data_IF_075456998655
#
_entry.id   IF_075456998655
#
_cell.length_a   1.000
_cell.length_b   1.000
_cell.length_c   1.000
_cell.angle_alpha   90.00
_cell.angle_beta   90.00
_cell.angle_gamma   90.00
#
_symmetry.space_group_name_H-M   'P 1'
#
loop_
_entity.id
_entity.type
_entity.pdbx_description
1 polymer ?
#
# COMPACT_ATOMS: atom_id res chain seq x y z
N UNK A 1 -18.76 -39.09 -1.11
CA UNK A 1 -17.87 -39.63 -0.70
C UNK A 1 -16.91 -38.55 -1.77
N UNK A 2 -16.50 -37.36 -1.33
CA UNK A 2 -15.38 -36.77 -1.95
C UNK A 2 -13.77 -36.99 -1.16
N UNK A 3 -13.06 -37.87 -1.71
CA UNK A 3 -11.73 -38.27 -1.41
C UNK A 3 -10.89 -36.88 -1.37
N UNK A 4 -10.77 -36.57 -0.79
CA UNK A 4 -9.10 -35.71 -0.16
C UNK A 4 -8.23 -35.86 -0.98
N UNK A 5 -7.58 -35.17 -2.29
CA UNK A 5 -6.90 -34.79 -2.60
C UNK A 5 -5.24 -35.03 -1.75
N UNK A 6 -4.41 -35.42 -1.38
CA UNK A 6 -3.34 -35.26 -0.91
C UNK A 6 -2.47 -35.06 -1.41
N UNK A 7 -2.17 -33.24 -1.71
CA UNK A 7 -1.04 -32.39 -2.23
C UNK A 7 0.23 -32.74 -1.48
N UNK A 8 1.33 -33.78 -2.28
CA UNK A 8 2.25 -33.70 -1.32
C UNK A 8 3.21 -32.65 -1.75
N UNK A 9 3.25 -31.91 -1.50
CA UNK A 9 4.54 -30.71 -1.88
C UNK A 9 5.48 -30.74 -1.42
N UNK A 10 6.46 -30.93 -2.12
CA UNK A 10 7.60 -31.82 -1.91
C UNK A 10 8.33 -30.44 -2.52
N UNK A 11 8.77 -29.60 -1.34
CA UNK A 11 9.73 -28.25 -0.87
C UNK A 11 10.84 -28.95 -0.75
N UNK A 12 11.98 -28.77 -1.60
CA UNK A 12 13.14 -28.55 -1.52
C UNK A 12 13.47 -27.55 -0.49
N UNK A 13 13.01 -27.38 1.04
CA UNK A 13 13.67 -26.70 1.73
C UNK A 13 15.53 -26.26 1.33
N UNK A 14 15.91 -25.24 0.64
CA UNK A 14 16.88 -24.79 1.04
C UNK A 14 16.55 -23.84 2.24
N UNK A 15 17.18 -25.10 3.11
CA UNK A 15 17.76 -24.26 4.46
C UNK A 15 18.50 -23.05 4.26
N UNK A 16 18.57 -21.66 3.52
CA UNK A 16 19.08 -20.94 3.42
C UNK A 16 18.80 -19.68 4.11
N UNK A 17 19.88 -18.97 5.13
CA UNK A 17 20.12 -18.06 5.84
C UNK A 17 18.96 -16.59 5.28
N UNK A 18 18.14 -16.90 5.99
CA UNK A 18 17.32 -15.78 6.16
C UNK A 18 18.30 -15.19 7.11
N UNK A 19 18.56 -13.86 6.95
CA UNK A 19 19.06 -13.04 8.39
C UNK A 19 18.22 -12.82 9.28
N UNK A 20 19.08 -12.84 10.19
CA UNK A 20 17.65 -13.05 11.98
C UNK A 20 16.41 -13.23 11.32
N UNK A 21 15.83 -13.86 11.67
CA UNK A 21 14.11 -14.32 11.15
C UNK A 21 13.62 -12.72 12.10
N UNK A 22 12.05 -12.99 12.05
CA UNK A 22 11.40 -12.03 12.66
C UNK A 22 11.11 -12.90 13.83
N UNK A 23 10.82 -12.38 15.16
CA UNK A 23 11.17 -12.90 16.65
C UNK A 23 9.46 -12.57 17.20
N UNK A 24 8.26 -13.62 17.38
CA UNK A 24 7.31 -13.28 17.87
C UNK A 24 7.53 -12.52 19.84
N UNK A 25 7.15 -11.11 20.30
CA UNK A 25 7.44 -10.90 20.88
C UNK A 25 6.45 -10.86 22.52
N UNK A 26 5.25 -10.59 21.53
CA UNK A 26 3.96 -10.68 22.68
C UNK A 26 2.82 -10.68 21.78
N UNK A 27 1.62 -10.85 21.82
CA UNK A 27 0.57 -10.45 21.61
C UNK A 27 -0.06 -9.47 21.94
N UNK A 28 -0.11 -7.86 21.30
CA UNK A 28 -0.38 -6.58 22.23
C UNK A 28 -1.64 -6.76 22.49
N UNK A 29 -2.42 -7.44 21.51
CA UNK A 29 -4.40 -7.05 22.14
C UNK A 29 -5.37 -8.13 21.66
N UNK A 30 -5.57 -8.66 22.52
CA UNK A 30 -6.52 -9.61 22.46
C UNK A 30 -7.80 -8.98 22.97
N UNK A 31 -8.59 -9.50 21.74
CA UNK A 31 -10.37 -9.05 22.12
C UNK A 31 -11.21 -10.03 22.66
N UNK A 32 -10.97 -11.09 23.12
CA UNK A 32 -11.65 -12.15 23.37
C UNK A 32 -12.73 -12.44 22.57
N UNK A 33 -13.09 -12.04 21.94
CA UNK A 33 -14.42 -11.86 20.99
C UNK A 33 -14.56 -13.54 20.12
N UNK A 34 -15.48 -13.89 20.20
CA UNK A 34 -15.51 -15.47 19.89
C UNK A 34 -15.46 -15.13 17.89
N UNK A 35 -15.24 -16.14 17.51
CA UNK A 35 -15.14 -16.17 15.76
C UNK A 35 -16.19 -15.75 15.27
N UNK A 36 -16.82 -16.65 15.56
CA UNK A 36 -18.51 -16.94 15.15
C UNK A 36 -19.18 -15.19 15.26
N UNK A 37 -18.95 -14.62 15.71
CA UNK A 37 -19.57 -12.96 15.99
C UNK A 37 -19.66 -12.52 14.54
N UNK A 38 -18.57 -12.70 13.54
CA UNK A 38 -18.68 -11.64 12.40
C UNK A 38 -17.74 -10.89 12.99
N UNK A 39 -16.98 -10.49 13.58
CA UNK A 39 -16.40 -9.60 13.86
C UNK A 39 -14.80 -9.68 14.37
N UNK A 40 -13.98 -8.74 13.88
CA UNK A 40 -12.84 -8.92 13.81
C UNK A 40 -11.71 -8.19 13.43
N UNK A 41 -10.45 -7.61 13.78
CA UNK A 41 -9.43 -6.58 13.45
C UNK A 41 -9.59 -6.43 12.00
N UNK A 42 -9.38 -5.45 11.41
CA UNK A 42 -9.82 -5.25 9.50
C UNK A 42 -8.46 -4.36 9.59
N UNK A 43 -7.76 -3.82 10.37
CA UNK A 43 -6.49 -2.67 10.09
C UNK A 43 -5.99 -2.27 11.01
N UNK A 44 -4.81 -1.83 11.09
CA UNK A 44 -3.88 -1.52 12.05
C UNK A 44 -2.77 -0.16 11.71
N UNK A 45 -2.66 1.01 12.15
CA UNK A 45 -1.17 1.50 11.95
C UNK A 45 -0.76 2.10 13.25
N UNK A 46 0.61 2.22 12.82
CA UNK A 46 1.34 2.74 14.47
C UNK A 46 1.35 4.64 13.88
N UNK A 47 0.74 5.14 14.97
CA UNK A 47 0.47 6.95 14.68
C UNK A 47 2.10 7.39 15.20
N UNK A 48 2.38 8.63 14.58
CA UNK A 48 3.64 9.49 14.47
C UNK A 48 4.15 9.09 16.53
N UNK A 49 2.91 9.22 17.46
CA UNK A 49 3.12 9.56 18.24
C UNK A 49 3.54 8.16 19.38
N UNK A 50 3.30 7.09 18.08
CA UNK A 50 3.10 5.73 18.66
C UNK A 50 2.45 5.05 19.15
N UNK A 51 0.84 6.14 19.13
CA UNK A 51 -0.56 5.27 19.27
C UNK A 51 -0.16 4.37 18.61
N UNK A 52 -1.20 3.00 18.52
CA UNK A 52 -2.16 1.90 17.89
C UNK A 52 -3.21 1.98 17.57
N UNK A 53 -3.76 2.33 16.23
CA UNK A 53 -4.88 2.38 15.80
C UNK A 53 -5.27 1.62 15.30
N UNK A 54 -6.13 0.86 15.59
CA UNK A 54 -7.21 -0.59 15.23
C UNK A 54 -8.35 -0.36 14.38
N UNK A 55 -8.82 -0.68 13.50
CA UNK A 55 -9.72 -0.88 12.77
C UNK A 55 -10.80 -1.82 12.98
N UNK A 56 -12.33 -2.34 13.20
CA UNK A 56 -12.59 -3.19 13.15
C UNK A 56 -13.78 -3.70 12.48
N UNK A 57 -14.25 -5.21 11.81
CA UNK A 57 -14.89 -5.31 10.95
C UNK A 57 -16.05 -5.55 11.86
N UNK A 58 -17.43 -5.45 11.34
CA UNK A 58 -18.06 -5.97 12.60
C UNK A 58 -18.69 -5.16 13.50
N UNK A 59 -19.74 -4.80 14.15
CA UNK A 59 -20.23 -4.77 15.59
C UNK A 59 -20.45 -5.47 16.62
N UNK A 60 -20.18 -5.32 17.94
CA UNK A 60 -20.35 -6.12 19.28
C UNK A 60 -21.33 -4.81 19.93
N UNK A 61 -22.30 -5.79 20.61
CA UNK A 61 -22.61 -5.55 21.64
C UNK A 61 -22.59 -4.41 22.97
N UNK A 62 -20.79 -4.45 22.68
CA UNK A 62 -20.21 -3.74 23.76
C UNK A 62 -20.22 -1.99 22.98
N UNK A 63 -19.84 -1.85 21.73
CA UNK A 63 -20.02 -1.07 20.17
C UNK A 63 -21.01 -0.31 20.50
N UNK A 64 -22.47 -0.74 20.80
CA UNK A 64 -23.49 0.18 20.69
C UNK A 64 -24.18 0.94 21.84
N UNK A 65 -24.55 2.00 21.29
CA UNK A 65 -24.62 3.46 21.69
C UNK A 65 -26.45 3.14 21.59
N UNK A 66 -26.99 3.68 22.85
CA UNK A 66 -28.18 3.91 22.74
C UNK A 66 -28.68 5.09 22.32
N UNK A 67 -29.78 4.90 21.29
CA UNK A 67 -30.40 5.99 20.39
C UNK A 67 -32.22 6.04 20.58
N UNK A 68 -32.58 7.26 20.49
CA UNK A 68 -33.90 7.24 20.05
C UNK A 68 -34.58 7.20 18.85
N UNK A 69 -34.97 6.63 18.24
CA UNK A 69 -35.77 6.56 16.89
C UNK A 69 -37.34 7.05 16.83
N UNK A 70 -37.35 8.45 16.25
CA UNK A 70 -38.38 9.07 16.04
C UNK A 70 -38.97 8.46 14.30
N UNK A 71 -39.80 7.83 14.19
CA UNK A 71 -40.72 7.46 13.55
C UNK A 71 -41.46 8.60 12.44
N UNK A 72 -41.93 7.90 11.30
CA UNK A 72 -42.61 9.36 10.58
C UNK A 72 -43.62 10.13 11.10
N UNK A 73 -44.32 8.79 11.90
CA UNK A 73 -45.76 9.38 12.46
C UNK A 73 -45.39 9.91 13.97
N UNK A 74 -44.22 10.50 14.30
CA UNK A 74 -43.95 11.39 15.45
C UNK A 74 -43.60 10.18 16.58
N UNK A 75 -43.68 8.90 16.24
CA UNK A 75 -43.37 8.45 17.56
C UNK A 75 -42.58 7.93 17.97
N UNK A 76 -41.85 7.90 19.17
CA UNK A 76 -40.07 7.62 19.38
C UNK A 76 -40.21 6.24 19.89
N UNK A 77 -39.20 5.39 19.51
CA UNK A 77 -38.98 3.85 20.01
C UNK A 77 -37.29 4.30 20.88
N UNK A 78 -37.11 3.47 21.50
CA UNK A 78 -35.92 3.13 22.47
C UNK A 78 -34.91 2.49 22.15
N UNK A 79 -33.90 2.22 21.33
CA UNK A 79 -33.02 1.24 20.80
C UNK A 79 -31.39 1.55 20.81
N UNK A 80 -30.97 0.91 19.87
CA UNK A 80 -29.71 0.72 19.89
C UNK A 80 -28.73 0.84 18.33
N UNK A 81 -27.87 2.14 18.09
CA UNK A 81 -27.00 1.96 16.86
C UNK A 81 -25.97 1.17 17.18
N UNK A 82 -25.49 0.09 16.09
CA UNK A 82 -24.05 -0.47 15.88
C UNK A 82 -23.34 0.02 15.62
N UNK A 83 -21.83 0.60 16.52
CA UNK A 83 -20.75 1.40 15.77
C UNK A 83 -19.64 0.33 15.23
N UNK A 84 -18.79 0.44 14.34
CA UNK A 84 -18.03 0.06 14.18
C UNK A 84 -16.23 0.57 14.52
N UNK A 85 -16.15 1.20 15.63
CA UNK A 85 -15.38 2.26 16.28
C UNK A 85 -13.91 1.40 15.38
N UNK A 86 -13.57 2.68 15.82
CA UNK A 86 -11.72 2.67 15.46
C UNK A 86 -10.97 3.09 16.95
N UNK A 87 -10.24 2.10 17.37
CA UNK A 87 -9.76 1.54 18.89
C UNK A 87 -8.52 2.31 18.69
N UNK A 88 -8.30 3.02 19.64
CA UNK A 88 -6.68 3.27 19.95
C UNK A 88 -5.81 3.32 21.09
N UNK A 89 -4.79 2.50 20.83
CA UNK A 89 -4.36 2.30 22.38
C UNK A 89 -2.89 2.64 22.28
N UNK A 90 -2.17 3.59 22.99
CA UNK A 90 -1.11 4.06 23.91
C UNK A 90 -0.44 2.50 23.71
N UNK A 91 1.47 3.06 23.52
CA UNK A 91 2.60 1.59 23.33
C UNK A 91 2.20 0.53 24.31
N UNK A 92 1.75 0.95 25.68
CA UNK A 92 1.79 -0.10 27.11
C UNK A 92 0.36 -0.90 26.82
N UNK A 93 -0.86 -0.05 25.86
CA UNK A 93 -1.77 -1.47 25.66
C UNK A 93 -3.11 -0.66 26.50
N UNK A 94 -3.39 0.68 27.08
CA UNK A 94 -4.22 1.19 27.47
C UNK A 94 -5.15 2.08 26.35
N UNK A 95 -6.30 2.25 26.15
CA UNK A 95 -6.89 3.26 25.87
C UNK A 95 -6.32 4.67 25.75
N UNK A 96 -6.58 5.07 24.57
CA UNK A 96 -5.97 6.81 24.14
C UNK A 96 -7.21 7.33 24.67
N UNK A 97 -7.45 8.37 25.59
CA UNK A 97 -8.46 9.44 26.17
C UNK A 97 -9.45 9.38 25.03
N UNK A 98 -9.33 9.46 23.79
CA UNK A 98 -10.01 9.77 23.07
C UNK A 98 -11.20 8.47 22.37
N UNK A 99 -10.34 7.19 22.58
CA UNK A 99 -10.75 6.40 22.33
C UNK A 99 -12.13 5.31 23.14
N UNK A 100 -12.81 4.60 22.56
CA UNK A 100 -12.90 3.95 21.26
C UNK A 100 -13.58 5.63 20.46
N UNK A 101 -12.93 5.67 18.88
CA UNK A 101 -13.48 6.77 18.06
C UNK A 101 -15.23 5.98 17.37
N UNK A 102 -16.08 6.55 17.97
CA UNK A 102 -17.35 5.86 16.93
C UNK A 102 -18.17 7.06 16.58
N UNK A 103 -17.49 8.59 16.48
CA UNK A 103 -18.57 9.23 15.65
C UNK A 103 -17.33 10.12 14.49
N UNK A 104 -17.76 10.53 13.53
CA UNK A 104 -16.98 10.89 12.52
C UNK A 104 -17.99 12.74 12.42
N UNK A 105 -18.99 13.17 13.06
CA UNK A 105 -19.48 14.63 12.62
C UNK A 105 -19.39 14.79 14.17
N UNK A 106 -20.39 16.32 13.99
CA UNK A 106 -20.85 17.10 15.31
C UNK A 106 -22.67 16.53 15.35
N UNK A 107 -22.93 16.51 16.29
CA UNK A 107 -24.22 16.11 17.06
C UNK A 107 -25.21 17.32 16.19
N UNK A 108 -24.72 18.14 15.52
CA UNK A 108 -25.28 19.14 14.73
C UNK A 108 -26.56 18.52 13.58
N UNK A 109 -27.63 19.21 14.62
CA UNK A 109 -29.28 18.96 13.71
C UNK A 109 -29.63 17.17 14.49
N UNK A 110 -29.42 16.35 15.53
CA UNK A 110 -29.60 15.46 15.69
C UNK A 110 -29.26 14.37 15.49
N UNK A 111 -28.94 14.11 14.44
CA UNK A 111 -28.29 13.30 13.37
C UNK A 111 -26.90 12.54 13.97
N UNK A 112 -26.75 11.43 14.49
CA UNK A 112 -25.59 10.77 14.88
C UNK A 112 -24.54 9.92 14.11
N UNK A 113 -23.92 10.72 13.43
CA UNK A 113 -22.61 10.81 12.72
C UNK A 113 -21.81 9.78 13.10
N UNK A 114 -22.28 8.58 12.55
CA UNK A 114 -21.53 6.91 13.61
C UNK A 114 -20.85 6.42 12.32
N UNK A 115 -19.77 5.77 12.66
CA UNK A 115 -18.85 4.49 12.24
C UNK A 115 -19.74 3.44 12.33
N UNK A 116 -20.85 3.21 11.32
CA UNK A 116 -21.63 1.86 10.84
C UNK A 116 -21.25 1.48 9.75
N UNK A 117 -20.31 1.40 9.03
CA UNK A 117 -19.49 0.57 8.13
C UNK A 117 -18.32 -0.15 8.21
N UNK A 118 -17.84 -1.70 8.29
CA UNK A 118 -17.08 -1.77 8.07
C UNK A 118 -15.48 -1.43 7.87
N UNK A 119 -14.24 -1.12 8.81
CA UNK A 119 -13.72 -0.74 8.32
C UNK A 119 -12.51 -1.63 7.28
N UNK A 120 -12.11 -1.16 6.30
CA UNK A 120 -11.38 -2.16 5.05
C UNK A 120 -9.74 -1.95 5.48
N UNK A 121 -9.40 -0.71 6.30
CA UNK A 121 -7.85 -0.43 6.28
C UNK A 121 -7.46 0.90 6.37
N UNK A 122 -6.51 0.75 6.88
CA UNK A 122 -5.45 2.20 7.45
C UNK A 122 -4.52 2.14 7.02
N UNK A 123 -3.87 3.41 7.08
CA UNK A 123 -2.63 3.88 6.28
C UNK A 123 -2.25 5.36 7.24
N UNK A 124 -1.07 5.34 6.95
CA UNK A 124 -0.81 7.25 7.23
C UNK A 124 -0.59 7.70 6.12
N UNK A 125 -1.40 9.36 6.16
CA UNK A 125 -0.73 10.24 4.82
C UNK A 125 0.49 10.73 5.46
N UNK A 126 1.35 11.40 4.56
CA UNK A 126 2.50 12.41 4.61
C UNK A 126 2.60 13.12 5.33
N UNK A 127 1.55 13.60 6.17
CA UNK A 127 1.70 14.39 7.14
C UNK A 127 1.06 13.69 8.58
N UNK A 128 0.98 12.44 8.53
CA UNK A 128 1.34 11.71 9.96
C UNK A 128 -0.58 11.36 10.39
N UNK A 129 -1.65 11.95 9.05
CA UNK A 129 -2.59 11.49 9.94
C UNK A 129 -3.15 9.99 9.45
N UNK A 130 -4.20 9.91 9.75
CA UNK A 130 -4.58 8.29 9.72
C UNK A 130 -5.88 8.85 8.72
N UNK A 131 -5.44 7.93 7.80
CA UNK A 131 -6.68 7.36 6.56
C UNK A 131 -7.02 5.94 6.68
N UNK A 132 -8.82 6.09 6.90
CA UNK A 132 -9.34 5.42 7.03
C UNK A 132 -10.22 4.85 6.20
N UNK A 133 -10.65 3.40 5.85
CA UNK A 133 -11.69 3.64 4.74
C UNK A 133 -12.64 2.77 5.13
N UNK A 134 -14.11 2.63 4.83
CA UNK A 134 -14.77 2.11 4.76
C UNK A 134 -15.72 1.95 3.53
N UNK A 135 -17.06 2.80 3.34
CA UNK A 135 -17.42 2.70 2.06
C UNK A 135 -17.01 4.46 1.44
N UNK A 136 -16.35 5.14 2.24
CA UNK A 136 -16.17 6.20 2.12
C UNK A 136 -14.54 6.56 2.61
N UNK A 137 -13.91 7.17 2.25
CA UNK A 137 -12.48 7.67 2.67
C UNK A 137 -12.54 8.66 3.89
N UNK A 138 -11.85 8.29 5.28
CA UNK A 138 -12.06 9.55 6.26
C UNK A 138 -10.39 9.56 6.85
N UNK A 139 -10.18 10.79 6.73
CA UNK A 139 -8.97 11.51 7.37
C UNK A 139 -8.95 11.86 9.08
N UNK A 140 -8.44 11.23 10.09
CA UNK A 140 -8.27 11.48 11.42
C UNK A 140 -7.29 11.99 11.94
N UNK A 141 -7.26 13.16 12.23
CA UNK A 141 -6.18 13.92 13.70
C UNK A 141 -5.86 13.00 14.50
N UNK A 142 -4.44 12.16 14.32
CA UNK A 142 -3.77 11.31 15.34
C UNK A 142 -3.93 11.64 16.85
N UNK A 143 -3.72 12.54 16.60
CA UNK A 143 -3.20 12.99 17.94
C UNK A 143 -4.47 13.85 19.16
N UNK A 144 -5.73 14.41 18.32
CA UNK A 144 -7.48 13.82 19.26
C UNK A 144 -8.04 13.26 18.77
N UNK A 145 -7.87 12.63 17.35
CA UNK A 145 -9.26 11.43 16.86
C UNK A 145 -10.03 12.21 16.58
N UNK A 146 -9.79 13.45 16.31
CA UNK A 146 -11.12 14.27 15.44
C UNK A 146 -11.03 13.83 13.87
N UNK A 147 -12.26 13.60 13.34
CA UNK A 147 -11.95 13.33 11.63
C UNK A 147 -11.98 15.10 11.08
N UNK A 148 -10.94 14.97 10.24
CA UNK A 148 -10.80 16.19 9.81
C UNK A 148 -10.88 16.47 7.69
N UNK A 149 -10.92 14.88 7.88
CA UNK A 149 -11.93 15.06 6.67
C UNK A 149 -12.46 13.88 5.90
N UNK A 150 -13.82 14.10 4.92
CA UNK A 150 -14.04 13.06 4.47
C UNK A 150 -14.64 13.37 3.19
N UNK A 151 -13.95 12.14 2.28
CA UNK A 151 -14.33 12.21 1.17
C UNK A 151 -14.90 10.88 0.52
N UNK A 152 -16.40 11.00 -0.15
CA UNK A 152 -16.97 10.51 -1.31
C UNK A 152 -16.03 9.79 -2.60
N UNK A 153 -15.94 8.98 -2.48
CA UNK A 153 -15.41 8.34 -3.67
C UNK A 153 -16.48 7.24 -4.34
N UNK A 154 -17.55 8.22 -5.41
CA UNK A 154 -18.51 7.26 -6.17
C UNK A 154 -17.61 6.20 -7.34
N UNK A 155 -18.22 5.07 -7.22
CA UNK A 155 -18.08 3.76 -8.17
C UNK A 155 -18.32 4.31 -9.71
N UNK A 156 -19.60 5.14 -9.61
CA UNK A 156 -20.70 5.14 -10.58
C UNK A 156 -20.69 6.90 -11.12
N UNK A 157 -21.12 6.89 -12.14
CA UNK A 157 -21.49 8.53 -12.58
C UNK A 157 -23.12 9.06 -11.93
N UNK A 158 -23.57 8.02 -10.95
CA UNK A 158 -24.95 7.93 -10.58
C UNK A 158 -24.58 8.49 -8.70
N UNK A 159 -22.82 8.56 -8.68
CA UNK A 159 -22.62 8.31 -7.16
C UNK A 159 -23.33 7.19 -6.34
N UNK A 160 -22.77 6.31 -6.64
CA UNK A 160 -22.76 5.03 -5.29
C UNK A 160 -22.27 5.08 -5.06
N UNK A 161 -22.12 4.85 -3.38
CA UNK A 161 -20.94 4.32 -3.06
C UNK A 161 -20.61 2.85 -2.59
N UNK A 162 -19.34 2.43 -2.14
CA UNK A 162 -19.20 0.69 -2.50
C UNK A 162 -18.08 1.04 -1.46
N UNK A 163 -17.99 -0.34 -0.76
CA UNK A 163 -16.55 -0.54 0.05
C UNK A 163 -15.51 -0.26 -0.31
N UNK A 164 -14.61 0.56 -0.08
CA UNK A 164 -13.12 0.73 -0.55
C UNK A 164 -12.31 -0.24 -0.61
N UNK A 165 -11.08 -0.12 -1.24
CA UNK A 165 -10.15 -0.80 -0.14
C UNK A 165 -9.26 -0.20 0.79
N UNK A 166 -8.36 -1.14 1.46
CA UNK A 166 -7.32 -0.27 1.77
C UNK A 166 -6.51 0.67 1.61
N UNK A 167 -6.52 1.74 1.70
CA UNK A 167 -5.77 3.17 0.93
C UNK A 167 -4.29 2.96 1.27
N UNK A 168 -3.87 3.64 0.26
CA UNK A 168 -2.07 3.16 0.17
C UNK A 168 -1.49 5.00 -0.15
N UNK A 169 -0.22 5.69 0.08
CA UNK A 169 -0.07 6.57 0.19
C UNK A 169 1.24 6.88 -0.85
N UNK A 170 1.70 7.57 -1.91
CA UNK A 170 2.80 7.92 -2.27
C UNK A 170 3.92 8.85 -1.70
N UNK A 171 4.92 8.98 -1.75
CA UNK A 171 6.10 10.17 -1.26
C UNK A 171 5.37 11.75 -1.49
N UNK A 172 4.88 11.57 -2.77
CA UNK A 172 4.46 12.90 -2.58
C UNK A 172 2.76 13.65 -2.16
N UNK A 173 2.32 12.60 -1.35
CA UNK A 173 1.29 12.68 -0.52
C UNK A 173 -0.09 12.40 -1.36
N UNK A 174 -0.09 11.52 -2.37
CA UNK A 174 -1.26 11.26 -3.22
C UNK A 174 -1.98 9.77 -2.34
N UNK A 175 -3.03 9.74 -2.32
CA UNK A 175 -4.02 8.38 -1.84
C UNK A 175 -4.53 7.52 -2.97
N UNK A 176 -4.03 6.34 -2.71
CA UNK A 176 -4.63 5.16 -3.73
C UNK A 176 -5.70 4.19 -3.20
N UNK A 177 -6.53 4.03 -4.37
CA UNK A 177 -7.97 2.87 -3.72
C UNK A 177 -8.19 2.91 -4.79
N UNK A 178 -9.43 1.41 -4.62
CA UNK A 178 -10.02 1.11 -5.58
C UNK A 178 -11.60 0.72 -4.83
N UNK A 179 -12.37 -0.11 -5.19
CA UNK A 179 -13.57 -0.56 -4.78
C UNK A 179 -13.64 -2.40 -4.51
N UNK A 180 -13.87 -2.55 -3.72
CA UNK A 180 -13.94 -4.11 -3.04
C UNK A 180 -15.36 -4.65 -3.78
N UNK A 181 -15.25 -5.72 -4.40
CA UNK A 181 -16.27 -6.13 -5.18
C UNK A 181 -16.00 -7.11 -6.62
N UNK A 182 -17.30 -7.74 -6.74
CA UNK A 182 -16.89 -8.78 -7.75
C UNK A 182 -16.97 -8.68 -8.98
N UNK A 183 -16.67 -7.31 -9.47
CA UNK A 183 -16.03 -6.77 -11.16
C UNK A 183 -15.32 -6.20 -11.10
N UNK A 184 -14.28 -6.16 -11.77
CA UNK A 184 -13.26 -5.54 -12.40
C UNK A 184 -13.20 -3.76 -12.03
N UNK A 185 -12.82 -3.38 -10.90
CA UNK A 185 -12.86 -1.74 -10.41
C UNK A 185 -11.65 -1.15 -10.87
N UNK A 186 -12.17 0.15 -11.33
CA UNK A 186 -10.57 0.66 -11.53
C UNK A 186 -9.86 1.18 -10.42
N UNK A 187 -8.55 2.05 -10.42
CA UNK A 187 -7.96 2.34 -9.63
C UNK A 187 -8.09 3.98 -9.71
N UNK A 188 -8.30 4.83 -8.42
CA UNK A 188 -8.48 6.21 -8.08
C UNK A 188 -7.54 6.33 -7.44
N UNK A 189 -6.63 7.41 -7.82
CA UNK A 189 -5.30 8.95 -7.09
C UNK A 189 -5.89 9.33 -6.46
N UNK A 190 -6.52 9.97 -5.52
CA UNK A 190 -6.69 11.70 -4.93
C UNK A 190 -5.90 12.21 -4.53
N UNK A 191 -5.72 13.77 -5.01
CA UNK A 191 -4.80 14.56 -4.34
C UNK A 191 -4.39 14.53 -2.61
N UNK A 192 -3.48 15.31 -2.58
CA UNK A 192 -2.74 15.62 -1.00
C UNK A 192 -4.18 16.16 -0.67
N UNK A 193 -4.62 17.43 -0.76
CA UNK A 193 -5.75 18.06 -0.42
C UNK A 193 -6.76 17.60 -0.71
N UNK A 194 -7.07 16.59 -1.21
CA UNK A 194 -8.42 15.38 -1.02
C UNK A 194 -9.49 16.55 -1.92
N UNK A 195 -9.35 17.40 -2.98
CA UNK A 195 -9.81 18.16 -3.73
C UNK A 195 -10.56 17.26 -5.28
N UNK A 196 -8.83 16.52 -5.61
CA UNK A 196 -9.10 15.96 -6.93
C UNK A 196 -9.16 14.43 -6.97
N UNK A 197 -9.32 14.05 -7.86
CA UNK A 197 -10.30 12.15 -7.78
C UNK A 197 -9.84 12.08 -9.66
N UNK A 198 -9.06 11.17 -9.53
CA UNK A 198 -8.53 10.45 -10.65
C UNK A 198 -8.39 9.28 -11.23
N UNK A 199 -8.90 8.60 -12.08
CA UNK A 199 -8.92 7.39 -12.56
C UNK A 199 -7.60 7.04 -13.50
N UNK A 200 -6.61 6.38 -12.51
CA UNK A 200 -5.07 5.92 -12.73
C UNK A 200 -5.05 5.14 -13.68
N UNK A 201 -5.94 4.07 -13.37
CA UNK A 201 -5.80 2.44 -14.29
C UNK A 201 -7.63 1.91 -14.03
N UNK A 202 -7.57 1.40 -15.77
CA UNK A 202 -9.18 1.09 -15.83
C UNK A 202 -9.16 -0.34 -15.46
N UNK A 203 -8.28 -0.86 -15.24
CA UNK A 203 -8.64 -2.83 -15.02
C UNK A 203 -7.76 -2.85 -13.54
N UNK A 204 -8.69 -3.07 -12.54
CA UNK A 204 -8.38 -3.56 -11.44
C UNK A 204 -8.37 -5.15 -11.53
N UNK A 205 -8.42 -5.59 -10.74
CA UNK A 205 -8.84 -7.38 -10.42
C UNK A 205 -10.17 -7.64 -10.23
N UNK A 206 -11.04 -8.65 -9.96
CA UNK A 206 -11.88 -8.94 -9.63
C UNK A 206 -12.20 -9.34 -8.34
N UNK A 207 -12.86 -8.73 -7.36
CA UNK A 207 -12.57 -9.17 -5.71
C UNK A 207 -11.32 -8.41 -4.96
N UNK A 208 -10.82 -7.34 -5.82
CA UNK A 208 -9.70 -6.41 -5.42
C UNK A 208 -9.80 -5.89 -3.65
N UNK A 209 -8.90 -6.55 -3.09
CA UNK A 209 -8.81 -6.11 -1.81
C UNK A 209 -7.95 -5.15 -0.95
N UNK A 210 -6.89 -5.35 -2.20
CA UNK A 210 -5.29 -4.63 -1.83
C UNK A 210 -5.01 -3.75 -3.21
N UNK A 211 -4.79 -2.07 -2.90
CA UNK A 211 -4.27 -1.50 -3.70
C UNK A 211 -3.24 -0.43 -2.86
N UNK A 212 -1.53 -1.25 -3.03
CA UNK A 212 -0.82 -0.98 -2.61
C UNK A 212 -0.35 0.21 -3.68
N UNK A 213 -0.17 1.62 -3.72
CA UNK A 213 1.05 2.15 -4.31
C UNK A 213 2.72 2.22 -4.18
N UNK A 214 3.38 1.81 -4.68
CA UNK A 214 5.15 2.00 -4.64
C UNK A 214 5.39 3.61 -3.94
N UNK A 215 6.42 3.63 -3.08
CA UNK A 215 6.52 5.21 -2.33
C UNK A 215 6.61 6.20 -3.57
N UNK A 216 7.60 5.58 -4.69
CA UNK A 216 7.83 6.97 -5.53
C UNK A 216 6.67 6.53 -6.71
N UNK A 217 5.30 5.99 -6.93
CA UNK A 217 4.60 6.05 -7.53
C UNK A 217 4.74 4.98 -8.95
N UNK A 218 5.79 4.53 -8.96
CA UNK A 218 5.87 3.65 -10.29
C UNK A 218 4.65 2.45 -10.78
N UNK A 219 5.02 1.65 -9.34
CA UNK A 219 4.15 0.90 -9.36
C UNK A 219 2.89 0.79 -8.38
N UNK A 220 1.68 -0.26 -8.97
CA UNK A 220 0.68 -0.55 -8.03
C UNK A 220 -0.19 -1.53 -8.02
N UNK A 221 -0.15 -2.72 -6.61
CA UNK A 221 -0.12 -3.73 -6.80
C UNK A 221 -1.42 -3.79 -6.30
N UNK A 222 -1.67 -5.39 -6.72
CA UNK A 222 -3.49 -5.00 -6.72
C UNK A 222 -3.19 -6.61 -6.45
N UNK A 223 -4.02 -6.57 -5.06
CA UNK A 223 -4.37 -8.56 -4.12
C UNK A 223 -5.93 -8.58 -4.49
N UNK A 224 -6.32 -9.72 -5.11
CA UNK A 224 -7.99 -10.50 -4.87
C UNK A 224 -7.62 -11.51 -3.83
N UNK A 225 -9.01 -11.29 -3.26
CA UNK A 225 -9.26 -12.77 -2.75
C UNK A 225 -9.89 -13.85 -2.83
N UNK A 226 -10.30 -13.95 -4.24
CA UNK A 226 -11.14 -14.70 -4.35
C UNK A 226 -11.42 -15.30 -6.13
N UNK A 227 -10.27 -14.87 -6.73
CA UNK A 227 -9.93 -15.54 -7.97
C UNK A 227 -8.40 -15.97 -8.22
N UNK A 228 -7.57 -16.00 -7.24
CA UNK A 228 -6.24 -16.60 -7.08
C UNK A 228 -5.26 -16.09 -8.09
N UNK A 229 -5.21 -15.17 -8.35
CA UNK A 229 -4.61 -14.80 -9.80
C UNK A 229 -3.24 -14.32 -9.27
N UNK A 230 -2.46 -13.89 -8.19
CA UNK A 230 -1.17 -13.90 -7.37
C UNK A 230 -1.32 -11.91 -6.94
N UNK A 231 -0.81 -11.31 -6.86
CA UNK A 231 -0.66 -9.86 -6.61
C UNK A 231 -0.40 -9.84 -8.02
N UNK A 232 -1.01 -8.39 -8.90
CA UNK A 232 -0.75 -7.61 -9.96
C UNK A 232 -0.40 -6.74 -9.56
N UNK A 233 0.61 -6.29 -10.65
CA UNK A 233 1.70 -5.19 -10.63
C UNK A 233 1.12 -4.69 -11.94
N UNK A 234 1.17 -3.32 -11.66
CA UNK A 234 0.82 -2.28 -12.72
C UNK A 234 1.89 -1.15 -12.91
N UNK A 235 2.11 -1.16 -13.83
CA UNK A 235 3.33 0.34 -13.94
C UNK A 235 3.50 1.28 -14.55
N UNK A 236 3.70 2.39 -13.67
CA UNK A 236 3.15 3.59 -14.17
C UNK A 236 3.46 4.61 -15.77
N UNK A 237 2.88 4.91 -16.67
CA UNK A 237 3.29 5.41 -17.48
C UNK A 237 4.28 6.65 -17.43
N UNK A 238 5.22 7.14 -18.34
CA UNK A 238 6.48 8.36 -17.99
C UNK A 238 5.90 9.91 -16.93
N UNK A 239 4.05 9.35 -16.95
CA UNK A 239 4.07 10.85 -16.49
C UNK A 239 3.25 10.39 -15.36
N UNK A 240 3.09 9.44 -15.26
CA UNK A 240 2.56 8.44 -13.61
C UNK A 240 1.07 9.00 -13.49
N UNK A 241 0.14 9.29 -14.72
CA UNK A 241 -0.82 9.86 -15.13
C UNK A 241 -1.79 8.56 -15.50
N UNK A 242 -1.48 7.48 -15.32
CA UNK A 242 -1.54 5.78 -16.22
C UNK A 242 -1.00 4.92 -15.66
N UNK A 243 -1.23 3.75 -15.14
CA UNK A 243 -0.66 2.37 -14.92
C UNK A 243 -1.56 1.51 -15.99
N UNK A 244 -0.38 0.29 -16.22
CA UNK A 244 -0.58 -0.66 -17.18
C UNK A 244 -0.01 -1.74 -16.27
N UNK A 245 -1.00 -2.89 -16.61
CA UNK A 245 -0.64 -4.04 -15.81
C UNK A 245 0.77 -4.20 -16.90
N UNK A 246 1.88 -5.32 -15.99
CA UNK A 246 3.05 -5.95 -16.32
C UNK A 246 3.46 -6.68 -15.99
N UNK A 247 3.00 -7.81 -14.92
CA UNK A 247 3.01 -8.50 -14.32
C UNK A 247 2.49 -8.78 -12.90
N UNK A 248 2.60 -10.73 -12.58
CA UNK A 248 1.85 -10.99 -11.53
C UNK A 248 2.76 -11.61 -10.69
N UNK A 249 3.02 -11.60 -9.44
CA UNK A 249 3.81 -12.05 -8.04
C UNK A 249 2.90 -12.92 -7.05
N UNK A 250 3.69 -13.62 -6.59
CA UNK A 250 3.23 -14.20 -5.44
C UNK A 250 2.86 -15.81 -5.87
N UNK A 251 2.67 -16.10 -7.39
CA UNK A 251 1.95 -17.51 -7.48
C UNK A 251 3.31 -18.24 -7.25
N UNK A 252 2.88 -19.66 -6.75
CA UNK A 252 4.16 -21.05 -6.67
C UNK A 252 3.58 -21.87 -7.69
N UNK A 253 4.35 -22.87 -8.37
CA UNK A 253 4.23 -23.66 -8.77
C UNK A 253 4.54 -25.42 -7.92
N UNK A 254 2.99 -26.11 -8.24
CA UNK A 254 2.89 -26.88 -7.49
C UNK A 254 2.92 -28.24 -7.95
N UNK A 255 2.95 -29.54 -7.51
CA UNK A 255 3.01 -31.03 -8.52
C UNK A 255 1.49 -31.58 -7.80
N UNK A 256 0.40 -31.90 -8.45
CA UNK A 256 -0.70 -32.61 -7.83
C UNK A 256 -0.61 -33.78 -9.22
N UNK A 257 -0.44 -34.95 -7.90
CA UNK A 257 -0.69 -36.12 -8.05
C UNK A 257 -2.34 -36.20 -9.12
N UNK A 258 -2.69 -36.99 -10.03
CA UNK A 258 -3.76 -37.54 -10.49
C UNK A 258 -4.18 -38.64 -10.62
N UNK A 259 -5.45 -39.46 -10.27
CA UNK A 259 -5.53 -40.36 -9.61
C UNK A 259 -5.74 -42.04 -10.48
N UNK A 260 -4.64 -41.32 -11.96
CA UNK A 260 -3.95 -41.94 -12.77
C UNK A 260 -2.98 -42.18 -11.86
N UNK A 261 -2.09 -41.81 -11.07
CA UNK A 261 -0.68 -41.70 -10.73
C UNK A 261 0.19 -41.01 -11.40
N UNK A 262 0.11 -40.01 -12.70
CA UNK A 262 0.48 -39.08 -13.42
C UNK A 262 0.38 -37.63 -12.40
N UNK A 263 1.72 -37.23 -12.54
CA UNK A 263 1.87 -36.04 -12.18
C UNK A 263 1.73 -34.61 -13.22
N UNK A 264 0.58 -34.03 -12.51
CA UNK A 264 0.78 -32.67 -13.45
C UNK A 264 1.01 -31.21 -12.63
N UNK A 265 1.76 -30.13 -13.82
CA UNK A 265 2.28 -28.74 -12.88
C UNK A 265 0.90 -28.31 -12.78
N UNK A 266 1.03 -27.59 -11.54
CA UNK A 266 -0.17 -26.68 -11.21
C UNK A 266 0.21 -25.55 -11.11
N UNK A 267 -0.59 -24.25 -11.11
CA UNK A 267 0.20 -22.67 -10.43
C UNK A 267 -0.68 -22.87 -9.44
N UNK A 268 -0.38 -22.05 -8.16
CA UNK A 268 -1.20 -22.53 -6.85
C UNK A 268 -0.96 -20.85 -6.42
N UNK A 269 -1.92 -19.88 -6.80
CA UNK A 269 -2.06 -18.99 -6.54
C UNK A 269 -1.93 -18.22 -5.31
N UNK A 270 -1.88 -16.85 -4.97
CA UNK A 270 -1.65 -15.98 -3.62
C UNK A 270 -2.72 -15.55 -3.74
N UNK A 271 -3.45 -15.27 -2.58
CA UNK A 271 -4.99 -14.51 -2.72
C UNK A 271 -4.60 -13.62 -1.12
N UNK A 272 -4.43 -12.54 -1.96
CA UNK A 272 -3.61 -11.00 -1.08
C UNK A 272 -4.98 -10.44 -0.40
N UNK A 273 -4.77 -10.61 1.18
CA UNK A 273 -6.09 -9.78 1.67
C UNK A 273 -5.49 -8.69 2.51
N UNK A 274 -4.11 -8.10 2.12
CA UNK A 274 -3.57 -7.15 2.98
C UNK A 274 -2.45 -7.00 2.10
N UNK A 275 -1.69 -5.15 2.31
CA UNK A 275 -0.63 -5.30 1.80
C UNK A 275 0.03 -4.27 2.33
N UNK A 276 1.44 -4.02 2.92
CA UNK A 276 1.88 -2.69 3.17
C UNK A 276 3.55 -2.83 3.28
N UNK A 277 4.23 -1.67 3.02
CA UNK A 277 5.41 -1.18 3.09
C UNK A 277 6.58 -1.43 4.38
N UNK A 278 7.77 -2.54 4.30
CA UNK A 278 8.49 -2.28 5.56
C UNK A 278 9.88 -2.26 4.44
N UNK A 279 10.94 -1.41 5.33
CA UNK A 279 12.55 -1.49 4.55
C UNK A 279 12.43 -1.78 3.41
N UNK A 280 11.06 -0.95 2.38
CA UNK A 280 11.20 -1.85 0.64
C UNK A 280 10.62 -3.19 0.61
N UNK A 281 10.75 -3.85 1.62
CA UNK A 281 10.29 -5.19 1.31
C UNK A 281 8.48 -5.19 1.50
N UNK A 282 7.80 -5.77 0.36
CA UNK A 282 6.66 -5.62 -0.13
C UNK A 282 5.70 -6.99 0.81
N UNK A 283 5.57 -6.16 1.41
CA UNK A 283 4.38 -7.38 3.16
C UNK A 283 2.93 -7.38 2.48
N UNK A 284 2.66 -8.80 2.12
CA UNK A 284 1.02 -9.23 1.74
C UNK A 284 0.89 -10.50 2.80
N UNK A 285 -0.13 -10.31 3.09
CA UNK A 285 -1.11 -11.20 4.04
C UNK A 285 -1.54 -12.68 3.04
N UNK A 286 -1.74 -13.36 3.14
CA UNK A 286 -1.94 -14.74 2.45
C UNK A 286 -3.75 -14.93 3.10
N UNK A 287 -4.99 -15.36 2.40
CA UNK A 287 -6.02 -15.47 3.24
C UNK A 287 -5.71 -17.23 3.53
N UNK A 288 -6.84 -17.45 4.63
CA UNK A 288 -7.33 -18.13 5.66
C UNK A 288 -6.75 -19.91 4.50
N UNK A 289 -5.99 -20.60 5.46
CA UNK A 289 -5.51 -21.84 5.18
C UNK A 289 -6.64 -22.76 4.76
N UNK A 290 -8.02 -22.54 5.35
CA UNK A 290 -9.37 -23.15 4.88
C UNK A 290 -9.77 -23.12 3.59
N UNK A 291 -9.01 -21.92 2.49
CA UNK A 291 -9.92 -21.55 1.52
C UNK A 291 -8.73 -21.47 0.63
N UNK A 292 -7.24 -21.25 0.90
CA UNK A 292 -6.04 -21.64 -0.20
C UNK A 292 -5.46 -22.79 0.01
N UNK A 293 -4.88 -22.90 -0.66
CA UNK A 293 -3.96 -24.41 -0.91
C UNK A 293 -2.36 -23.98 -1.08
N UNK A 294 -1.96 -22.53 -1.11
CA UNK A 294 -1.06 -21.91 -0.84
C UNK A 294 0.03 -22.17 -0.20
N UNK A 295 1.18 -22.57 -0.01
CA UNK A 295 2.20 -22.98 0.80
C UNK A 295 2.06 -21.70 2.46
N UNK A 296 2.13 -20.68 1.64
CA UNK A 296 2.11 -19.40 2.96
C UNK A 296 0.57 -19.10 3.06
N UNK A 297 -0.62 -19.88 3.21
CA UNK A 297 -1.77 -19.88 3.31
C UNK A 297 -1.79 -18.61 4.98
N UNK A 298 -2.80 -18.00 5.33
CA UNK A 298 -2.51 -18.05 6.45
C UNK A 298 -1.20 -16.99 7.10
N UNK A 299 -0.15 -16.64 6.46
CA UNK A 299 0.74 -15.83 6.82
C UNK A 299 0.92 -15.23 6.44
N UNK A 300 1.44 -14.22 6.48
CA UNK A 300 2.43 -12.70 5.99
C UNK A 300 4.00 -13.19 5.29
N UNK A 301 3.93 -12.47 3.89
CA UNK A 301 4.80 -13.09 3.30
C UNK A 301 5.39 -11.74 2.56
N UNK A 302 7.13 -11.55 2.29
CA UNK A 302 7.77 -10.72 2.50
C UNK A 302 8.00 -10.34 0.74
N UNK A 303 8.03 -10.01 0.11
CA UNK A 303 8.28 -9.68 -1.59
C UNK A 303 8.87 -8.74 -1.83
N UNK A 304 10.32 -9.12 -2.83
CA UNK A 304 11.20 -8.47 -3.25
C UNK A 304 10.44 -7.55 -4.45
N UNK A 305 10.12 -6.16 -4.49
CA UNK A 305 8.97 -5.15 -5.33
C UNK A 305 9.87 -5.84 -6.53
N UNK A 306 10.48 -5.62 -7.02
CA UNK A 306 11.54 -6.03 -7.83
C UNK A 306 11.43 -7.17 -9.03
N UNK A 307 11.38 -8.24 -8.02
CA UNK A 307 11.94 -9.46 -8.92
C UNK A 307 10.48 -10.51 -8.23
N UNK A 308 9.66 -10.07 -7.35
CA UNK A 308 8.36 -11.25 -7.13
C UNK A 308 8.96 -12.30 -6.29
N UNK A 309 10.40 -12.27 -5.71
CA UNK A 309 10.46 -12.95 -5.08
C UNK A 309 10.41 -13.29 -3.40
N UNK A 310 9.58 -14.53 -2.83
CA UNK A 310 9.51 -14.47 -1.84
C UNK A 310 11.04 -14.53 -1.03
N UNK A 311 11.05 -13.46 -0.43
CA UNK A 311 12.36 -12.95 0.68
C UNK A 311 12.25 -12.92 2.20
N UNK A 312 11.20 -13.16 2.74
CA UNK A 312 11.11 -13.64 4.14
C UNK A 312 9.54 -13.83 4.31
N UNK A 313 9.26 -14.18 5.34
CA UNK A 313 7.97 -14.67 5.99
C UNK A 313 7.63 -14.76 7.41
N UNK A 314 6.62 -14.52 7.93
CA UNK A 314 5.89 -14.43 9.12
C UNK A 314 4.74 -15.07 9.76
N UNK A 315 4.68 -15.47 11.06
CA UNK A 315 3.88 -16.35 11.56
C UNK A 315 3.45 -17.90 10.50
N UNK A 316 2.55 -18.72 11.34
CA UNK A 316 2.50 -20.24 10.94
C UNK A 316 1.15 -20.34 10.24
N UNK A 317 0.78 -20.35 9.21
CA UNK A 317 -0.95 -20.33 8.61
C UNK A 317 -1.06 -21.41 9.47
N UNK A 318 -2.21 -21.57 10.00
CA UNK A 318 -2.91 -22.51 10.57
C UNK A 318 -5.05 -22.32 10.52
N UNK A 319 -5.38 -23.23 10.46
CA UNK A 319 -6.72 -22.82 10.21
C UNK A 319 -7.33 -22.59 11.63
N UNK A 320 -8.17 -21.73 12.30
CA UNK A 320 -8.74 -21.30 13.61
C UNK A 320 -10.33 -21.79 13.86
N UNK A 321 -10.22 -22.59 14.42
CA UNK A 321 -11.86 -23.60 14.31
C UNK A 321 -12.46 -22.34 15.57
N UNK A 322 -13.77 -22.46 16.15
CA UNK A 322 -14.65 -21.89 16.90
C UNK A 322 -13.74 -22.50 18.38
N UNK A 323 -13.71 -23.80 18.47
CA UNK A 323 -13.32 -25.15 19.43
C UNK A 323 -11.75 -24.38 19.80
N UNK A 324 -10.93 -23.71 19.32
CA UNK A 324 -9.75 -23.36 19.48
C UNK A 324 -9.56 -22.06 20.69
N UNK A 325 -8.30 -21.87 21.34
CA UNK A 325 -8.28 -20.83 22.41
C UNK A 325 -7.50 -20.51 21.57
N UNK A 326 -7.81 -19.02 20.18
CA UNK A 326 -7.20 -18.28 19.33
C UNK A 326 -5.79 -17.74 19.82
N UNK A 327 -6.44 -17.32 21.24
CA UNK A 327 -5.29 -16.17 21.91
C UNK A 327 -4.07 -17.34 21.89
N UNK A 328 -4.08 -18.20 22.78
CA UNK A 328 -3.16 -19.15 22.94
C UNK A 328 -2.54 -19.95 21.51
N UNK A 329 -3.21 -19.86 20.94
CA UNK A 329 -2.72 -20.39 19.48
C UNK A 329 -1.63 -19.03 18.60
N UNK A 330 -2.19 -17.83 18.19
CA UNK A 330 -1.65 -16.92 18.13
C UNK A 330 -0.33 -16.22 18.92
N UNK A 331 -0.14 -16.41 20.33
CA UNK A 331 0.66 -16.49 21.39
C UNK A 331 1.90 -17.68 20.91
N UNK A 332 1.82 -18.61 20.31
CA UNK A 332 2.38 -19.49 19.76
C UNK A 332 3.32 -19.25 17.86
N UNK A 333 2.79 -17.55 17.89
CA UNK A 333 2.97 -17.80 16.49
C UNK A 333 2.41 -17.81 15.48
N UNK A 334 1.05 -18.69 15.74
CA UNK A 334 -0.05 -19.18 14.46
C UNK A 334 -0.74 -17.67 14.25
N UNK A 335 -0.82 -17.87 12.63
CA UNK A 335 -1.67 -16.79 12.35
C UNK A 335 -2.83 -17.05 11.21
N UNK A 336 -3.46 -17.04 10.78
CA UNK A 336 -4.59 -17.63 9.99
C UNK A 336 -5.59 -16.11 8.98
N UNK A 337 -5.55 -15.65 9.25
CA UNK A 337 -6.58 -14.22 8.00
C UNK A 337 -6.29 -12.90 8.36
N UNK A 338 -4.97 -13.16 7.75
CA UNK A 338 -4.10 -11.56 7.80
C UNK A 338 -5.05 -10.54 7.30
N UNK A 339 -5.20 -9.37 8.17
CA UNK A 339 -5.76 -7.99 7.97
C UNK A 339 -5.21 -7.17 8.13
N UNK A 340 -4.46 -7.00 8.59
CA UNK A 340 -3.43 -5.30 8.80
C UNK A 340 -1.88 -5.42 8.89
N UNK A 341 -0.97 -5.03 8.26
CA UNK A 341 0.30 -4.76 8.96
C UNK A 341 0.58 -3.54 9.46
N UNK A 342 1.23 -2.63 10.50
CA UNK A 342 1.63 -1.80 10.59
C UNK A 342 3.30 -2.02 11.23
N UNK A 343 3.69 -0.90 11.25
CA UNK A 343 5.77 -1.03 11.61
C UNK A 343 5.47 0.12 12.52
N UNK A 344 6.60 -0.25 12.97
CA UNK A 344 7.15 1.22 13.84
C UNK A 344 8.05 2.12 12.90
N UNK A 345 8.42 3.12 13.50
CA UNK A 345 9.04 4.15 12.46
C UNK A 345 10.76 3.87 11.95
N UNK A 346 11.25 3.05 13.01
CA UNK A 346 12.27 2.51 12.77
C UNK A 346 12.65 1.16 12.06
N UNK A 347 11.23 1.01 11.53
CA UNK A 347 10.69 -0.61 10.85
C UNK A 347 11.51 -2.04 11.28
N UNK A 348 11.78 -1.87 12.98
CA UNK A 348 12.44 -3.07 13.82
C UNK A 348 10.94 -3.66 14.23
N UNK A 349 10.21 -3.35 14.38
CA UNK A 349 8.92 -3.58 14.90
C UNK A 349 7.86 -3.71 13.75
N UNK A 350 6.93 -5.01 13.71
CA UNK A 350 5.80 -4.67 13.45
C UNK A 350 4.40 -5.40 13.79
N UNK A 351 3.24 -4.86 13.68
CA UNK A 351 2.28 -5.12 14.27
C UNK A 351 1.09 -5.63 13.25
N UNK A 352 1.39 -7.62 13.82
CA UNK A 352 0.25 -7.77 12.53
C UNK A 352 -1.09 -8.31 13.01
N UNK A 353 -2.10 -7.91 12.86
CA UNK A 353 -3.51 -7.73 13.11
C UNK A 353 -3.84 -8.79 12.19
N UNK A 354 -4.52 -9.75 12.83
CA UNK A 354 -5.34 -11.27 11.99
C UNK A 354 -6.45 -11.09 12.86
N UNK A 355 -7.40 -11.67 11.64
CA UNK A 355 -9.23 -11.51 11.83
C UNK A 355 -9.76 -12.67 12.47
N UNK A 356 -8.93 -14.32 12.32
CA UNK A 356 -9.58 -15.09 12.80
C UNK A 356 -9.54 -15.49 14.33
N UNK A 357 -7.92 -15.13 14.37
CA UNK A 357 -7.68 -14.93 16.17
C UNK A 357 -7.87 -13.77 16.85
N UNK A 358 -8.35 -12.67 16.23
CA UNK A 358 -8.57 -11.39 16.98
C UNK A 358 -7.76 -11.11 17.72
N UNK A 359 -6.48 -10.88 17.36
CA UNK A 359 -5.27 -10.51 18.54
C UNK A 359 -4.33 -9.61 17.07
N UNK A 360 -3.64 -8.63 17.77
CA UNK A 360 -2.75 -7.88 17.16
C UNK A 360 -1.22 -8.46 17.91
N UNK A 361 -0.26 -9.24 16.79
CA UNK A 361 1.00 -10.05 17.45
C UNK A 361 1.81 -9.04 16.97
N UNK A 362 3.45 -8.83 18.06
CA UNK A 362 4.29 -7.75 17.89
C UNK A 362 5.92 -8.97 17.60
N UNK A 363 5.57 -8.37 16.22
CA UNK A 363 7.09 -9.57 16.01
C UNK A 363 8.20 -8.16 15.89
N UNK A 364 9.85 -8.44 16.01
CA UNK A 364 10.27 -7.90 16.52
C UNK A 364 11.80 -8.47 15.39
N UNK A 365 12.21 -7.82 14.80
CA UNK A 365 13.82 -8.28 14.24
C UNK A 365 14.98 -7.04 14.34
N UNK A 366 15.52 -7.14 14.89
CA UNK A 366 16.98 -6.45 14.81
C UNK A 366 17.81 -5.80 13.82
N UNK A 367 17.67 -6.89 12.89
CA UNK A 367 18.25 -7.06 11.54
C UNK A 367 17.46 -7.15 10.23
N UNK A 368 16.26 -6.63 10.11
CA UNK A 368 15.37 -6.71 8.85
C UNK A 368 15.55 -6.59 7.88
N UNK A 369 15.31 -7.97 7.09
CA UNK A 369 15.59 -7.68 5.47
C UNK A 369 15.11 -6.12 4.66
N UNK A 370 16.08 -5.61 3.99
CA UNK A 370 16.25 -4.20 3.34
C UNK A 370 16.34 -4.54 2.09
N UNK A 371 14.95 -4.32 1.32
CA UNK A 371 15.31 -3.99 -0.32
C UNK A 371 15.51 -2.86 -0.12
N UNK A 372 16.86 -2.29 -0.82
CA UNK A 372 17.18 -1.11 -1.47
C UNK A 372 15.87 -1.39 -2.44
N UNK A 373 14.69 -0.16 -2.65
CA UNK A 373 14.08 0.10 -4.03
C UNK A 373 15.58 0.26 -4.62
N UNK A 374 15.50 -0.45 -5.85
CA UNK A 374 16.59 0.20 -6.28
C UNK A 374 15.78 1.69 -7.18
N UNK A 375 16.81 2.90 -6.82
CA UNK A 375 16.85 3.72 -7.66
C UNK A 375 17.10 2.70 -9.04
N UNK A 376 16.55 2.35 -9.73
CA UNK A 376 17.02 1.61 -11.17
C UNK A 376 18.27 2.90 -11.93
N UNK A 377 19.33 2.35 -11.53
CA UNK A 377 20.37 3.47 -12.02
C UNK A 377 20.24 3.65 -13.58
N UNK A 378 19.07 4.42 -13.90
CA UNK A 378 18.10 4.69 -14.97
C UNK A 378 18.45 4.28 -16.13
N UNK A 379 17.49 2.69 -16.30
CA UNK A 379 17.40 2.73 -18.19
C UNK A 379 16.57 3.95 -18.36
N UNK A 380 17.54 4.30 -19.28
CA UNK A 380 17.03 5.85 -20.02
C UNK A 380 15.55 5.30 -20.17
N UNK A 381 14.52 6.81 -19.48
CA UNK A 381 13.40 6.46 -19.34
C UNK A 381 13.02 6.65 -20.85
N UNK A 382 12.41 5.68 -21.68
CA UNK A 382 12.10 5.65 -22.70
C UNK A 382 10.82 5.89 -23.08
N UNK A 383 9.84 6.97 -23.11
CA UNK A 383 8.88 7.51 -23.74
C UNK A 383 8.88 7.54 -25.33
N UNK A 384 8.64 5.96 -25.79
CA UNK A 384 8.61 6.12 -27.22
C UNK A 384 9.48 6.69 -28.24
N UNK A 385 10.92 6.63 -27.63
CA UNK A 385 12.02 7.16 -28.19
C UNK A 385 12.71 8.26 -27.49
N UNK A 386 12.01 8.98 -26.51
CA UNK A 386 12.83 10.10 -25.90
C UNK A 386 13.28 9.46 -24.63
N UNK A 387 14.67 9.92 -24.04
CA UNK A 387 15.58 9.64 -23.08
C UNK A 387 16.29 10.57 -22.48
N UNK A 388 16.50 10.93 -21.38
CA UNK A 388 17.45 11.99 -20.80
C UNK A 388 18.38 10.93 -19.82
N UNK A 389 19.28 10.79 -20.26
CA UNK A 389 20.66 10.39 -19.16
C UNK A 389 20.95 10.99 -18.23
N UNK A 390 21.95 10.22 -17.33
CA UNK A 390 22.63 10.24 -16.21
C UNK A 390 23.73 12.03 -16.89
N UNK A 391 23.70 12.70 -16.05
CA UNK A 391 24.88 13.54 -16.49
C UNK A 391 26.12 13.26 -16.05
N UNK A 392 27.36 13.38 -16.78
CA UNK A 392 28.49 12.45 -16.03
C UNK A 392 29.92 12.95 -17.12
N UNK A 393 30.30 13.62 -16.15
CA UNK A 393 30.88 13.17 -14.45
C UNK A 393 29.67 13.53 -13.76
N UNK A 394 28.99 13.02 -12.72
CA UNK A 394 28.34 13.80 -11.58
C UNK A 394 29.16 13.32 -10.16
N UNK A 395 29.16 13.98 -9.34
CA UNK A 395 29.66 15.13 -8.97
C UNK A 395 30.50 15.81 -10.32
N UNK A 396 30.66 16.86 -11.05
CA UNK A 396 31.61 17.37 -11.73
C UNK A 396 32.30 18.64 -11.50
N UNK A 397 33.23 19.20 -12.70
CA UNK A 397 34.25 19.87 -12.41
C UNK A 397 35.06 20.09 -13.71
N UNK A 398 35.45 20.99 -14.24
CA UNK A 398 34.23 22.27 -14.55
C UNK A 398 33.23 21.70 -15.10
N UNK A 399 33.09 20.81 -16.01
CA UNK A 399 31.86 20.45 -16.96
C UNK A 399 31.37 18.97 -16.73
N UNK A 400 30.25 19.02 -17.24
CA UNK A 400 29.59 17.80 -17.26
C UNK A 400 28.73 17.63 -18.80
N UNK A 401 28.65 16.21 -18.97
CA UNK A 401 27.89 15.79 -20.44
C UNK A 401 26.52 15.28 -20.10
N UNK A 402 25.73 15.97 -20.85
CA UNK A 402 24.11 15.57 -20.63
C UNK A 402 23.79 14.86 -21.72
N UNK A 403 23.42 13.47 -21.88
CA UNK A 403 23.04 12.53 -23.41
C UNK A 403 21.61 12.72 -23.40
N UNK A 404 20.99 12.32 -24.60
CA UNK A 404 19.53 12.54 -24.41
C UNK A 404 19.32 12.26 -25.77
N UNK A 405 18.00 10.97 -25.74
CA UNK A 405 17.42 10.75 -27.26
C UNK A 405 15.68 11.77 -27.44
N UNK A 406 15.40 11.54 -28.52
CA UNK A 406 14.95 12.48 -29.54
C UNK A 406 13.52 11.74 -30.37
N UNK A 407 12.52 11.59 -29.50
CA UNK A 407 11.44 10.14 -29.87
C UNK A 407 11.11 10.58 -31.93
N UNK A 408 10.73 11.89 -31.86
CA UNK A 408 10.47 12.94 -32.87
C UNK A 408 11.37 13.62 -33.54
N UNK A 409 11.06 14.49 -34.46
CA UNK A 409 11.67 15.81 -34.83
C UNK A 409 10.58 16.77 -34.31
N UNK A 410 11.68 17.64 -33.82
CA UNK A 410 10.73 18.87 -32.97
C UNK A 410 11.40 19.75 -32.18
N UNK A 411 10.86 20.38 -31.36
CA UNK A 411 11.97 21.77 -30.46
C UNK A 411 12.08 20.72 -29.32
N UNK A 412 13.52 21.05 -29.14
CA UNK A 412 13.77 20.40 -27.57
C UNK A 412 14.56 21.92 -27.05
N UNK A 413 14.33 21.52 -25.41
CA UNK A 413 14.70 22.52 -24.85
C UNK A 413 15.25 21.79 -23.26
N UNK A 414 16.65 22.12 -23.39
CA UNK A 414 17.02 21.52 -21.98
C UNK A 414 17.53 23.30 -21.02
N UNK A 415 16.70 23.08 -19.68
CA UNK A 415 16.67 24.08 -18.72
C UNK A 415 17.54 23.35 -17.24
N UNK A 416 18.70 24.33 -16.91
CA UNK A 416 18.98 23.83 -15.85
C UNK A 416 18.30 24.96 -14.70
N UNK A 417 18.16 24.29 -13.26
CA UNK A 417 17.61 25.12 -12.57
C UNK A 417 18.35 24.96 -11.10
N UNK A 418 17.96 25.82 -9.96
CA UNK A 418 18.11 25.21 -8.68
C UNK A 418 18.02 24.81 -8.31
N UNK A 419 17.60 24.23 -6.51
CA UNK A 419 16.59 23.77 -5.97
C UNK A 419 16.11 25.00 -5.24
N UNK A 420 15.68 25.64 -5.50
CA UNK A 420 14.42 26.85 -5.47
C UNK A 420 13.40 26.65 -7.15
N UNK A 421 14.01 25.98 -7.85
CA UNK A 421 13.25 26.17 -9.21
C UNK A 421 13.79 27.55 -9.83
N UNK A 422 14.38 28.05 -9.48
CA UNK A 422 14.93 28.90 -10.21
C UNK A 422 15.79 29.19 -11.45
N UNK A 423 14.96 29.36 -12.65
CA UNK A 423 15.86 29.03 -13.95
C UNK A 423 17.01 29.98 -14.01
N UNK A 424 18.10 28.94 -13.93
CA UNK A 424 19.60 29.34 -14.05
C UNK A 424 20.44 29.64 -15.46
N UNK A 425 20.38 28.35 -16.21
CA UNK A 425 20.39 28.33 -17.75
C UNK A 425 19.31 27.74 -18.29
N UNK A 426 19.37 27.87 -20.18
CA UNK A 426 19.18 26.99 -21.16
C UNK A 426 20.01 26.96 -22.21
N UNK A 427 20.50 25.04 -21.85
CA UNK A 427 21.89 24.62 -22.46
C UNK A 427 21.54 24.61 -23.82
N UNK A 428 20.30 24.03 -24.16
CA UNK A 428 19.69 23.82 -25.55
C UNK A 428 18.18 24.31 -25.70
N UNK A 429 17.87 25.16 -26.59
CA UNK A 429 16.64 25.50 -27.17
C UNK A 429 17.09 25.24 -29.21
N UNK A 430 16.31 24.48 -29.01
CA UNK A 430 15.99 24.28 -30.91
C UNK A 430 15.72 23.16 -31.82
N UNK A 431 15.49 22.91 -32.89
CA UNK A 431 15.22 21.76 -33.28
C UNK A 431 15.83 20.56 -33.43
N UNK A 432 15.61 19.36 -32.95
CA UNK A 432 16.33 18.39 -33.66
C UNK A 432 15.37 17.21 -34.12
N UNK A 433 16.58 16.50 -34.28
CA UNK A 433 15.87 15.41 -35.37
C UNK A 433 15.60 14.30 -34.44
N UNK A 434 15.43 13.12 -34.65
CA UNK A 434 15.22 12.18 -34.19
C UNK A 434 16.45 10.93 -34.13
N UNK A 435 16.55 10.62 -32.64
CA UNK A 435 17.77 10.14 -32.49
C UNK A 435 18.51 10.34 -31.08
N UNK A 436 19.60 10.09 -30.62
CA UNK A 436 20.52 10.38 -29.66
C UNK A 436 21.31 11.68 -29.94
N UNK A 437 21.71 12.50 -28.58
CA UNK A 437 22.01 13.83 -28.50
C UNK A 437 22.93 14.27 -27.82
N UNK A 438 23.43 15.08 -27.49
CA UNK A 438 24.56 15.50 -26.23
C UNK A 438 24.62 17.06 -25.94
N UNK A 439 24.74 17.10 -24.58
CA UNK A 439 25.62 18.84 -24.33
C UNK A 439 26.60 18.54 -23.29
N UNK A 440 27.08 19.57 -23.57
CA UNK A 440 27.70 19.73 -22.29
C UNK A 440 27.40 21.15 -21.12
N UNK A 441 27.31 20.86 -20.11
CA UNK A 441 27.50 21.92 -19.35
C UNK A 441 28.21 22.52 -18.29
N UNK A 442 28.75 23.30 -18.39
CA UNK A 442 29.81 23.92 -17.67
C UNK A 442 30.06 24.64 -16.43
N UNK A 443 28.95 24.21 -15.75
CA UNK A 443 28.82 25.07 -14.29
C UNK A 443 28.24 26.74 -14.36
N UNK A 444 28.23 27.42 -15.57
CA UNK A 444 27.59 28.51 -16.37
C UNK A 444 26.15 29.05 -15.69
N UNK A 445 25.74 30.13 -15.12
CA UNK A 445 24.37 31.06 -15.78
C UNK A 445 24.26 31.19 -17.55
N UNK A 446 23.47 31.89 -17.18
CA UNK A 446 22.82 32.98 -18.96
C UNK A 446 23.50 33.75 -18.86
N UNK A 447 24.55 34.45 -17.92
CA UNK A 447 25.36 35.46 -18.21
C UNK A 447 26.51 34.94 -18.01
N UNK A 448 26.62 33.90 -18.08
CA UNK A 448 28.25 33.02 -18.60
C UNK A 448 28.80 33.21 -17.19
N UNK A 449 28.38 33.53 -15.90
CA UNK A 449 29.20 33.09 -14.96
C UNK A 449 28.58 31.90 -13.89
N UNK A 450 30.21 31.63 -13.12
CA UNK A 450 30.41 29.84 -12.72
C UNK A 450 29.58 30.57 -11.57
N UNK A 451 28.47 29.39 -11.36
CA UNK A 451 27.21 29.08 -10.63
C UNK A 451 28.11 28.68 -9.03
N UNK A 452 27.70 28.96 -8.01
CA UNK A 452 28.13 28.27 -6.53
C UNK A 452 28.27 26.57 -7.00
N UNK A 453 28.90 26.16 -6.24
CA UNK A 453 28.81 24.79 -5.92
C UNK A 453 27.53 24.28 -4.96
N UNK A 454 26.85 23.34 -5.78
CA UNK A 454 26.07 22.82 -5.16
C UNK A 454 25.40 21.74 -6.08
N UNK A 455 24.06 21.35 -5.96
CA UNK A 455 22.65 20.83 -6.99
C UNK A 455 22.32 21.54 -7.52
N UNK A 456 21.65 21.11 -8.05
CA UNK A 456 21.23 21.48 -9.74
C UNK A 456 20.01 20.76 -10.45
N UNK A 457 18.96 20.73 -10.95
CA UNK A 457 18.40 20.26 -12.23
C UNK A 457 18.00 19.96 -13.45
N UNK A 458 18.52 19.47 -13.81
CA UNK A 458 18.40 19.72 -15.33
C UNK A 458 17.31 19.46 -16.02
N UNK A 459 16.49 19.84 -17.00
CA UNK A 459 15.24 19.17 -17.56
C UNK A 459 15.24 19.10 -18.93
N UNK A 460 14.50 18.24 -19.41
CA UNK A 460 14.49 17.72 -20.95
C UNK A 460 12.62 18.10 -20.59
N UNK A 461 12.62 19.37 -22.24
CA UNK A 461 10.82 19.58 -22.53
C UNK A 461 11.35 19.18 -24.08
N UNK A 462 10.36 18.42 -24.81
CA UNK A 462 10.25 18.68 -26.25
C UNK A 462 9.07 17.73 -26.33
N UNK A 463 8.05 18.22 -27.27
CA UNK A 463 6.96 17.58 -27.75
C UNK A 463 5.64 17.11 -26.80
N UNK A 464 5.74 17.81 -25.69
CA UNK A 464 4.85 17.97 -24.66
C UNK A 464 5.20 16.77 -23.10
N UNK A 465 6.14 16.40 -23.72
CA UNK A 465 7.26 15.04 -22.68
C UNK A 465 8.39 16.49 -22.30
N UNK A 466 8.09 15.79 -20.82
CA UNK A 466 9.42 16.48 -19.70
C UNK A 466 10.03 15.38 -18.85
N UNK A 467 11.06 15.76 -18.92
CA UNK A 467 12.17 14.36 -18.06
C UNK A 467 12.69 15.75 -17.15
N UNK A 468 13.89 15.46 -15.78
CA UNK A 468 14.31 16.15 -15.37
C UNK A 468 15.19 14.91 -14.12
N UNK A 469 16.48 15.78 -14.30
CA UNK A 469 17.66 14.84 -13.36
C UNK A 469 18.22 15.85 -12.07
N UNK A 470 18.77 15.42 -11.43
CA UNK A 470 19.87 16.64 -10.65
C UNK A 470 21.49 15.96 -11.10
N UNK A 471 22.15 16.55 -10.89
CA UNK A 471 23.36 17.53 -11.17
C UNK A 471 24.53 17.99 -10.11
N UNK A 472 25.38 17.43 -9.52
CA UNK A 472 26.42 18.18 -8.77
C UNK A 472 27.39 19.16 -8.97
N UNK A 473 27.62 20.07 -9.42
CA UNK A 473 28.74 20.94 -9.33
C UNK A 473 29.67 21.11 -7.82
N UNK A 474 30.92 20.81 -7.85
CA UNK A 474 31.93 21.43 -7.11
C UNK A 474 32.93 22.14 -7.80
N UNK A 475 33.53 22.61 -7.26
CA UNK A 475 34.60 23.83 -7.20
C UNK A 475 35.92 23.11 -6.49
#
# INVERSE_FOLDING_TARGET
MVKLLKVILLYLLSSNLFADSWQLNSVFKDYGLARNDGHGIHGVVVAPDGNIWVAMNGATAQDSIPHTFTAQDGSDSAGFVHTRPIHVFTPDGEHASYSPIRFIGSEANGNLDTLTYSGKGMCLDHEGHILYTTNELYRFNYMTGEMVHRVAVPFDDAGSLSSLTQPSVDENGNVYLSWVGGATRPVVKISPDFLTQTTVADAGVNYNRVTLVSPDANHIFLGSTWNGIGITVLEANLLGTAYTRVDTIGNVTGTVEASDGSDSTVTIPFWAEVAAWNNGVLWAGETDPAWSSHPHAGSWVGFNPNTGEIIDSIGTGQTVTPDDDASALAATGVTCNPRGLARSTDGLTLYLADYSTNVIQVWTNANPTTVSIEEETEAPIIASGYALYQAYPNPFNPSTKIEYEIGSIGNVKIDIYNLKGELVNTIVNGWHNLGSHSVVWNGKDNKNMQVPSGTYIYRLTSAGVSFSKTVTFVK
#
